data_IF_810363256337
#
_entry.id   IF_810363256337
#
_cell.length_a   1.000
_cell.length_b   1.000
_cell.length_c   1.000
_cell.angle_alpha   90.00
_cell.angle_beta   90.00
_cell.angle_gamma   90.00
#
_symmetry.space_group_name_H-M   'P 1'
#
loop_
_entity.id
_entity.type
_entity.pdbx_description
1 polymer ?
#
# COMPACT_ATOMS: atom_id res chain seq x y z
N UNK A 1 -68.21 28.82 0.00
CA UNK A 1 -68.05 28.54 1.20
C UNK A 1 -67.62 29.82 2.05
N UNK A 2 -67.95 30.64 3.05
CA UNK A 2 -67.75 31.92 3.16
C UNK A 2 -66.75 31.93 4.08
N UNK A 3 -65.53 32.97 4.04
CA UNK A 3 -64.55 32.96 4.34
C UNK A 3 -64.04 32.84 6.17
N UNK A 4 -64.99 33.13 6.17
CA UNK A 4 -65.23 32.53 8.24
C UNK A 4 -64.75 31.02 8.34
N UNK A 5 -65.26 30.65 7.38
CA UNK A 5 -64.97 28.97 7.41
C UNK A 5 -63.58 28.35 7.33
N UNK A 6 -62.66 29.25 6.28
CA UNK A 6 -60.94 28.81 5.88
C UNK A 6 -60.60 28.91 7.25
N UNK A 7 -60.07 30.34 7.72
CA UNK A 7 -59.94 30.51 9.15
C UNK A 7 -60.08 29.80 10.09
N UNK A 8 -60.80 29.18 10.56
CA UNK A 8 -61.42 28.15 11.61
C UNK A 8 -60.53 26.79 11.22
N UNK A 9 -60.47 25.98 9.83
CA UNK A 9 -59.77 25.11 9.19
C UNK A 9 -58.69 25.35 9.68
N UNK A 10 -57.59 26.34 9.16
CA UNK A 10 -56.38 26.91 9.33
C UNK A 10 -56.24 26.87 10.69
N UNK A 11 -56.55 27.34 11.67
CA UNK A 11 -56.09 27.87 12.86
C UNK A 11 -56.10 26.42 13.69
N UNK A 12 -57.33 25.36 13.07
CA UNK A 12 -57.28 23.73 13.87
C UNK A 12 -55.72 22.99 13.17
N UNK A 13 -55.36 23.57 11.97
CA UNK A 13 -54.48 22.93 11.08
C UNK A 13 -53.21 22.73 12.00
N UNK A 14 -52.76 24.07 12.32
CA UNK A 14 -51.81 25.14 12.68
C UNK A 14 -51.33 24.64 14.62
N UNK A 15 -52.53 24.28 15.20
CA UNK A 15 -52.20 23.94 16.66
C UNK A 15 -52.57 21.93 16.32
N UNK A 16 -52.98 21.43 15.88
CA UNK A 16 -52.56 20.61 15.46
C UNK A 16 -51.42 19.84 14.83
N UNK A 17 -50.53 20.92 14.09
CA UNK A 17 -49.36 20.61 13.80
C UNK A 17 -48.24 21.26 14.78
N UNK A 18 -48.65 21.96 16.17
CA UNK A 18 -47.75 22.70 16.79
C UNK A 18 -48.11 21.64 18.11
N UNK A 19 -48.69 20.97 18.47
CA UNK A 19 -49.06 19.62 19.57
C UNK A 19 -48.26 18.48 19.09
N UNK A 20 -48.16 18.49 17.36
CA UNK A 20 -47.36 17.29 17.43
C UNK A 20 -45.74 17.14 16.74
N UNK A 21 -45.12 18.50 17.00
CA UNK A 21 -43.93 18.74 16.61
C UNK A 21 -43.07 17.96 18.12
N UNK A 22 -43.67 17.98 19.37
CA UNK A 22 -42.51 17.68 20.60
C UNK A 22 -42.62 15.91 20.65
N UNK A 23 -43.59 15.59 19.77
CA UNK A 23 -43.43 13.93 19.72
C UNK A 23 -43.36 13.34 18.76
N UNK A 24 -42.81 13.87 17.67
CA UNK A 24 -41.79 13.53 17.02
C UNK A 24 -40.20 13.67 16.37
N UNK A 25 -39.98 14.98 16.89
CA UNK A 25 -39.06 15.61 17.40
C UNK A 25 -38.64 15.49 18.71
N UNK A 26 -37.87 14.08 19.53
CA UNK A 26 -36.77 14.21 20.49
C UNK A 26 -35.51 15.07 20.33
N UNK A 27 -36.04 15.83 20.73
CA UNK A 27 -35.15 17.43 20.93
C UNK A 27 -33.80 17.05 22.23
N UNK A 28 -33.00 16.84 22.15
CA UNK A 28 -31.91 16.83 22.76
C UNK A 28 -31.42 17.51 24.11
N UNK A 29 -32.71 17.34 24.90
CA UNK A 29 -32.66 17.75 26.02
C UNK A 29 -32.00 17.36 27.22
N UNK A 30 -31.74 15.77 26.72
CA UNK A 30 -31.30 14.97 27.60
C UNK A 30 -30.00 14.69 27.64
N UNK A 31 -29.34 15.46 26.46
CA UNK A 31 -27.52 15.30 26.31
C UNK A 31 -26.78 16.16 26.62
N UNK A 32 -27.18 16.75 27.36
CA UNK A 32 -26.76 18.42 28.04
C UNK A 32 -26.00 17.87 29.83
N UNK A 33 -26.06 16.74 30.38
CA UNK A 33 -25.41 16.20 31.74
C UNK A 33 -24.36 15.32 31.63
N UNK A 34 -23.85 14.95 30.64
CA UNK A 34 -22.65 14.77 30.54
C UNK A 34 -21.48 15.77 30.58
N UNK A 35 -21.54 16.02 32.06
CA UNK A 35 -20.03 17.39 31.64
C UNK A 35 -18.80 16.24 30.82
N UNK A 36 -18.52 17.15 30.18
CA UNK A 36 -17.61 16.91 28.99
C UNK A 36 -15.96 16.55 30.61
N UNK A 37 -15.82 15.55 30.47
CA UNK A 37 -14.55 14.83 31.24
C UNK A 37 -13.55 14.86 30.87
N UNK A 38 -12.49 16.05 31.46
CA UNK A 38 -11.43 16.39 31.07
C UNK A 38 -10.85 15.36 30.45
N UNK A 39 -9.60 14.97 29.90
CA UNK A 39 -9.39 13.82 29.70
C UNK A 39 -8.08 13.52 30.51
N UNK A 40 -8.07 12.62 31.06
CA UNK A 40 -7.39 12.48 32.08
C UNK A 40 -5.40 11.82 31.90
N UNK A 41 -4.41 11.83 32.21
CA UNK A 41 -2.88 12.15 31.47
C UNK A 41 -3.03 10.68 30.92
N UNK A 42 -3.48 10.04 31.37
CA UNK A 42 -3.96 8.45 31.21
C UNK A 42 -4.67 8.10 29.68
N UNK A 43 -5.64 9.17 29.46
CA UNK A 43 -6.13 8.90 28.77
C UNK A 43 -5.49 9.38 26.95
N UNK A 44 -4.57 10.18 27.67
CA UNK A 44 -3.64 11.25 26.50
C UNK A 44 -2.71 10.14 26.37
N UNK A 45 -1.98 9.33 27.29
CA UNK A 45 -0.78 8.52 26.60
C UNK A 45 -1.40 7.18 25.51
N UNK A 46 -3.04 6.57 26.34
CA UNK A 46 -3.54 5.54 25.80
C UNK A 46 -3.29 6.16 24.14
N UNK A 47 -4.03 7.29 24.32
CA UNK A 47 -4.25 7.70 22.50
C UNK A 47 -3.03 8.04 21.81
N UNK A 48 -1.88 8.65 22.40
CA UNK A 48 -0.11 8.52 22.26
C UNK A 48 0.22 7.46 21.52
N UNK A 49 0.14 6.15 22.75
CA UNK A 49 0.40 5.08 21.86
C UNK A 49 -0.31 4.05 20.75
N UNK A 50 -2.07 4.52 21.38
CA UNK A 50 -2.83 4.29 19.80
C UNK A 50 -2.38 5.00 18.18
N UNK A 51 -2.09 6.39 18.45
CA UNK A 51 -2.04 6.87 17.45
C UNK A 51 -0.12 6.22 17.17
N UNK A 52 0.91 5.82 17.54
CA UNK A 52 2.08 5.35 17.32
C UNK A 52 1.48 4.42 16.57
N UNK A 53 1.02 3.59 17.23
CA UNK A 53 0.58 1.98 16.21
C UNK A 53 0.52 2.22 14.92
N UNK A 54 -0.86 3.35 14.89
CA UNK A 54 -1.63 3.92 13.61
C UNK A 54 -0.72 4.90 12.31
N UNK A 55 0.59 5.15 13.47
CA UNK A 55 1.32 5.98 12.33
C UNK A 55 2.21 4.71 11.70
N UNK A 56 2.69 3.58 12.53
CA UNK A 56 3.13 2.65 11.72
C UNK A 56 2.42 2.08 10.91
N UNK A 57 1.38 1.76 11.34
CA UNK A 57 0.40 0.92 10.12
C UNK A 57 0.43 1.69 8.68
N UNK A 58 -0.01 3.03 9.12
CA UNK A 58 0.14 4.15 7.81
C UNK A 58 1.50 4.25 7.20
N UNK A 59 2.37 3.47 7.63
CA UNK A 59 3.72 3.58 6.96
C UNK A 59 4.50 4.92 7.04
N UNK A 60 3.69 5.79 8.00
CA UNK A 60 4.36 7.18 7.72
C UNK A 60 5.71 7.49 7.75
N UNK A 61 6.34 6.82 8.94
CA UNK A 61 7.68 7.03 8.66
C UNK A 61 8.88 6.03 7.78
N UNK A 62 8.40 5.29 6.46
CA UNK A 62 9.10 5.28 5.54
C UNK A 62 9.13 6.39 4.61
N UNK A 63 7.76 7.09 4.19
CA UNK A 63 8.18 8.37 3.43
C UNK A 63 8.37 9.08 4.18
N UNK A 64 8.56 10.01 5.31
CA UNK A 64 8.93 11.03 6.01
C UNK A 64 10.43 10.89 6.82
N UNK A 65 11.22 10.01 6.53
CA UNK A 65 11.96 9.27 6.93
C UNK A 65 13.19 9.44 6.48
N UNK A 66 14.35 10.20 5.84
CA UNK A 66 15.70 10.15 4.94
C UNK A 66 16.47 9.05 5.55
N UNK A 67 16.91 7.94 5.02
CA UNK A 67 17.86 7.13 5.62
C UNK A 67 18.87 7.88 6.34
N UNK A 68 19.58 8.08 7.45
CA UNK A 68 20.28 8.26 8.48
C UNK A 68 19.59 9.62 8.81
N UNK A 69 18.77 10.11 8.52
CA UNK A 69 17.68 11.26 8.88
C UNK A 69 17.07 11.13 10.33
N UNK A 70 16.80 12.41 10.96
CA UNK A 70 15.65 12.31 11.89
C UNK A 70 14.30 12.32 11.71
N UNK A 71 13.61 11.02 12.60
CA UNK A 71 12.47 10.71 11.99
C UNK A 71 11.39 11.89 11.76
N UNK A 72 10.53 11.43 11.03
CA UNK A 72 9.51 12.37 10.67
C UNK A 72 9.71 14.12 9.91
N UNK A 73 10.96 13.96 9.72
CA UNK A 73 11.57 15.69 9.08
C UNK A 73 11.60 15.36 7.33
N UNK A 74 11.16 14.69 7.48
CA UNK A 74 10.69 14.78 5.56
C UNK A 74 12.05 14.68 4.75
N UNK A 75 11.55 14.80 3.65
CA UNK A 75 13.18 14.86 2.22
C UNK A 75 13.09 13.93 1.71
N UNK A 76 12.66 12.87 1.64
CA UNK A 76 12.64 11.56 0.55
C UNK A 76 12.50 12.35 -0.84
N UNK A 77 13.53 11.54 -1.64
CA UNK A 77 13.05 11.54 -3.16
C UNK A 77 11.80 10.28 -3.68
N UNK A 78 11.16 10.90 -4.25
CA UNK A 78 9.85 9.95 -4.30
C UNK A 78 9.85 10.22 -6.71
N UNK A 79 10.52 9.27 -7.25
CA UNK A 79 11.00 9.66 -8.76
C UNK A 79 9.30 9.01 -9.46
N UNK A 80 8.92 10.03 -9.95
CA UNK A 80 7.72 9.49 -10.71
C UNK A 80 7.52 9.71 -12.39
N UNK A 81 7.10 9.05 -13.48
CA UNK A 81 7.21 9.84 -14.37
C UNK A 81 6.69 10.99 -14.95
N UNK A 82 6.54 11.29 -13.56
CA UNK A 82 6.19 13.34 -13.64
C UNK A 82 6.94 14.26 -13.18
N UNK A 83 8.22 13.66 -12.69
CA UNK A 83 8.96 14.39 -11.93
C UNK A 83 9.21 13.83 -10.55
N UNK A 84 10.07 14.52 -9.40
CA UNK A 84 10.20 13.95 -8.21
C UNK A 84 9.73 14.51 -7.36
N UNK A 85 8.77 13.79 -6.61
CA UNK A 85 8.27 14.33 -5.30
C UNK A 85 9.10 14.29 -3.90
N UNK A 86 8.97 15.22 -2.91
CA UNK A 86 9.70 15.22 -1.85
C UNK A 86 8.65 15.21 -0.57
N UNK A 87 8.88 14.39 0.31
CA UNK A 87 8.02 13.96 1.25
C UNK A 87 8.11 15.68 2.27
N UNK A 88 7.22 16.02 3.21
CA UNK A 88 6.93 17.33 3.95
C UNK A 88 8.17 16.49 5.07
N UNK A 89 8.30 17.58 5.90
CA UNK A 89 8.56 17.35 7.23
C UNK A 89 7.17 17.94 7.93
N UNK A 90 6.88 16.52 8.79
CA UNK A 90 5.58 16.38 9.49
C UNK A 90 5.84 16.25 11.05
N UNK A 91 6.92 16.62 11.93
CA UNK A 91 7.02 17.14 13.38
C UNK A 91 6.23 17.66 13.44
N UNK A 92 6.45 18.42 15.16
CA UNK A 92 5.55 19.17 16.05
C UNK A 92 6.19 20.84 15.64
N UNK A 93 7.12 20.94 14.49
CA UNK A 93 8.01 22.21 14.31
C UNK A 93 6.95 22.85 13.70
N UNK A 94 6.99 24.21 14.21
CA UNK A 94 6.00 25.58 13.93
C UNK A 94 6.37 25.93 12.81
N UNK A 95 7.77 26.17 12.30
CA UNK A 95 8.24 26.96 11.47
C UNK A 95 8.18 25.62 9.88
N UNK A 96 8.29 24.71 9.90
CA UNK A 96 9.02 23.74 8.79
C UNK A 96 8.51 22.76 9.04
N UNK A 97 7.29 21.93 10.42
CA UNK A 97 6.75 21.00 10.35
C UNK A 97 5.46 21.09 10.57
N UNK A 98 4.56 20.10 11.18
CA UNK A 98 2.86 20.76 11.17
C UNK A 98 2.66 21.00 12.70
N UNK A 99 3.31 21.52 13.12
CA UNK A 99 3.44 22.75 14.39
C UNK A 99 1.97 23.47 14.66
N UNK A 100 2.00 23.96 13.60
CA UNK A 100 0.84 25.21 13.96
C UNK A 100 -0.35 24.74 12.79
N UNK A 101 -0.62 23.19 12.66
CA UNK A 101 -1.85 22.86 12.15
C UNK A 101 -2.37 22.47 13.65
N UNK A 102 -3.83 22.31 13.03
CA UNK A 102 -5.12 21.79 13.87
C UNK A 102 -5.23 20.31 13.79
N UNK A 103 -5.72 19.81 14.50
CA UNK A 103 -6.47 18.51 14.31
C UNK A 103 -7.49 18.11 13.47
N UNK A 104 -8.00 19.29 12.86
CA UNK A 104 -9.06 19.45 11.98
C UNK A 104 -8.54 20.11 10.46
N UNK A 105 -6.73 20.65 10.54
CA UNK A 105 -5.98 20.69 9.57
C UNK A 105 -5.43 19.20 9.12
N UNK A 106 -5.37 18.65 10.13
CA UNK A 106 -4.75 17.05 9.68
C UNK A 106 -5.65 16.41 9.33
N UNK A 107 -6.75 16.56 9.59
CA UNK A 107 -8.09 15.54 9.21
C UNK A 107 -8.32 15.44 8.04
N UNK A 108 -8.25 17.11 7.60
CA UNK A 108 -8.78 17.43 6.24
C UNK A 108 -7.78 16.90 5.15
N UNK A 109 -6.30 17.31 5.70
CA UNK A 109 -5.59 16.69 4.78
C UNK A 109 -5.55 15.04 4.36
N UNK A 110 -5.85 14.23 5.38
CA UNK A 110 -5.29 12.46 5.08
C UNK A 110 -7.11 12.59 4.30
N UNK A 111 -8.00 13.30 4.75
CA UNK A 111 -9.08 12.66 4.31
C UNK A 111 -9.79 13.12 3.40
N UNK A 112 -9.18 14.87 2.44
CA UNK A 112 -9.37 15.43 1.34
C UNK A 112 -8.10 15.50 0.60
N UNK A 113 -7.35 15.03 0.86
CA UNK A 113 -6.07 15.77 0.14
C UNK A 113 -5.67 17.46 0.11
N UNK A 114 -6.13 17.77 0.75
CA UNK A 114 -6.14 19.65 1.06
C UNK A 114 -5.26 19.49 2.26
N UNK A 115 -4.37 20.77 1.91
CA UNK A 115 -3.14 21.40 3.09
C UNK A 115 -3.87 22.45 3.97
N UNK A 116 -3.77 22.68 4.92
CA UNK A 116 -3.74 23.43 6.00
C UNK A 116 -3.65 24.74 5.09
N UNK A 117 -3.24 25.22 4.43
CA UNK A 117 -3.68 26.83 3.35
C UNK A 117 -4.84 26.87 2.17
N UNK A 118 -4.95 25.04 2.41
CA UNK A 118 -6.69 24.81 1.12
C UNK A 118 -6.17 24.10 -0.01
N UNK A 119 -4.32 24.49 -0.16
CA UNK A 119 -3.70 24.03 -1.52
C UNK A 119 -4.13 22.47 -1.56
N UNK A 120 -4.40 21.90 -3.04
CA UNK A 120 -4.43 20.64 -3.05
C UNK A 120 -3.27 19.64 -2.72
N UNK A 121 -2.83 18.68 -2.34
CA UNK A 121 -1.95 17.83 -2.33
C UNK A 121 -1.94 16.62 -3.55
N UNK A 122 -0.51 16.27 -3.80
CA UNK A 122 -0.53 15.29 -4.91
C UNK A 122 -1.12 14.09 -4.46
N UNK A 123 -1.31 13.01 -5.36
CA UNK A 123 -1.81 12.22 -4.93
C UNK A 123 -0.63 10.92 -4.48
N UNK A 124 0.48 11.26 -4.62
CA UNK A 124 1.43 10.32 -3.71
C UNK A 124 1.29 10.54 -2.06
N UNK A 125 0.62 11.61 -1.79
CA UNK A 125 0.24 11.24 -0.65
C UNK A 125 -1.07 10.74 -0.67
N UNK A 126 -1.30 9.38 0.45
CA UNK A 126 -2.56 8.78 -0.14
C UNK A 126 -3.80 9.07 0.15
N UNK A 127 -4.45 10.19 0.33
CA UNK A 127 -5.36 10.93 0.84
C UNK A 127 -6.57 10.10 0.27
N UNK A 128 -6.83 9.08 -1.14
CA UNK A 128 -7.63 8.65 -1.69
C UNK A 128 -8.04 6.90 -0.90
N UNK A 129 -6.36 6.88 0.06
CA UNK A 129 -6.89 5.62 0.72
C UNK A 129 -7.25 5.92 2.00
N UNK A 130 -6.71 7.08 2.79
CA UNK A 130 -6.75 7.83 4.29
C UNK A 130 -7.62 8.51 4.52
N UNK A 131 -8.94 8.90 3.31
CA UNK A 131 -9.84 8.65 3.43
C UNK A 131 -11.10 8.00 4.00
N UNK A 132 -10.48 6.58 4.09
CA UNK A 132 -10.83 6.02 4.48
C UNK A 132 -11.04 5.42 6.42
N UNK A 133 -10.26 6.29 6.84
CA UNK A 133 -9.47 6.30 8.23
C UNK A 133 -10.67 7.16 8.80
N UNK A 134 -10.90 7.22 10.34
CA UNK A 134 -12.09 7.32 10.92
C UNK A 134 -11.31 8.94 11.72
N UNK A 135 -12.21 9.74 11.77
CA UNK A 135 -11.93 10.84 12.39
C UNK A 135 -11.11 10.22 13.83
N UNK A 136 -11.31 9.23 14.65
CA UNK A 136 -10.75 9.03 16.13
C UNK A 136 -9.49 8.98 15.67
N UNK A 137 -9.14 8.06 14.72
CA UNK A 137 -7.72 7.13 14.32
C UNK A 137 -7.01 8.55 13.85
N UNK A 138 -7.23 9.47 12.93
CA UNK A 138 -6.55 10.52 12.36
C UNK A 138 -6.25 11.61 13.72
N UNK A 139 -7.21 11.61 14.91
CA UNK A 139 -6.77 12.63 15.76
C UNK A 139 -5.59 11.37 16.42
N UNK A 140 -5.75 10.10 16.98
CA UNK A 140 -4.95 9.61 17.29
C UNK A 140 -3.11 9.90 16.66
N UNK A 141 -3.44 9.23 15.80
CA UNK A 141 -1.71 9.77 14.54
C UNK A 141 -1.29 11.34 14.82
N UNK A 142 -2.60 12.49 14.94
CA UNK A 142 -1.88 13.55 14.69
C UNK A 142 -1.37 13.64 16.26
N UNK A 143 -2.15 13.02 17.68
CA UNK A 143 -2.29 13.24 18.84
C UNK A 143 0.02 12.95 18.93
N UNK A 144 -0.11 11.78 18.10
CA UNK A 144 1.41 10.49 18.45
C UNK A 144 2.20 11.90 17.58
N UNK A 145 2.18 12.56 17.12
CA UNK A 145 3.05 13.32 15.70
C UNK A 145 3.48 14.36 16.40
N UNK A 146 2.52 15.00 17.44
CA UNK A 146 2.40 16.15 18.21
C UNK A 146 3.57 15.62 18.99
N UNK A 147 3.52 14.45 19.65
CA UNK A 147 4.32 14.16 20.35
C UNK A 147 5.92 14.01 20.57
N UNK A 148 6.43 13.73 19.15
CA UNK A 148 7.35 13.37 18.66
C UNK A 148 8.53 14.73 18.97
N UNK A 149 9.72 14.47 18.78
CA UNK A 149 10.70 15.39 18.66
C UNK A 149 10.50 16.94 17.53
N UNK A 150 10.32 17.86 17.68
CA UNK A 150 10.32 18.96 16.45
C UNK A 150 11.86 18.41 16.02
N UNK A 151 11.89 19.09 14.48
CA UNK A 151 12.92 18.93 13.73
C UNK A 151 13.09 20.04 13.08
N UNK A 152 13.46 21.19 12.75
CA UNK A 152 14.20 22.21 12.64
C UNK A 152 14.52 22.11 10.73
N UNK A 153 14.01 21.19 10.28
CA UNK A 153 14.35 20.96 8.37
C UNK A 153 12.97 21.63 7.74
N UNK A 154 13.67 22.43 6.53
CA UNK A 154 12.78 23.25 5.66
C UNK A 154 12.27 22.39 4.31
N UNK A 155 10.91 22.37 4.34
CA UNK A 155 10.45 21.00 3.22
C UNK A 155 10.96 21.47 2.05
N UNK A 156 11.05 20.27 0.79
CA UNK A 156 12.08 20.62 -0.57
C UNK A 156 10.49 20.54 -1.25
N UNK A 157 10.66 21.44 -2.04
CA UNK A 157 9.49 21.75 -3.34
C UNK A 157 10.15 20.93 -4.03
N UNK A 158 8.28 20.42 -4.77
CA UNK A 158 8.47 19.01 -5.91
C UNK A 158 9.04 19.34 -7.07
N UNK A 159 10.39 18.96 -8.03
CA UNK A 159 9.90 18.78 -9.31
C UNK A 159 9.83 18.38 -10.13
N UNK A 160 8.54 18.15 -10.25
CA UNK A 160 7.18 17.72 -11.74
C UNK A 160 7.86 18.73 -12.61
N UNK A 161 7.53 17.96 -13.59
CA UNK A 161 7.96 18.34 -15.05
C UNK A 161 6.46 19.35 -15.47
N UNK A 162 6.42 20.40 -16.22
CA UNK A 162 5.23 20.76 -16.72
C UNK A 162 4.25 19.66 -17.82
N UNK A 163 3.35 19.45 -17.57
CA UNK A 163 2.18 20.57 -16.92
C UNK A 163 2.21 20.00 -15.47
N UNK A 164 2.54 18.57 -15.39
CA UNK A 164 2.17 18.56 -13.54
C UNK A 164 2.50 19.29 -12.48
N UNK A 165 3.35 19.81 -12.61
CA UNK A 165 4.06 21.21 -11.86
C UNK A 165 2.51 21.96 -11.54
N UNK A 166 1.59 22.13 -12.44
CA UNK A 166 0.31 23.08 -12.02
C UNK A 166 -0.68 21.86 -11.16
N UNK A 167 -0.82 22.84 -10.42
CA UNK A 167 -2.05 22.10 -8.78
C UNK A 167 -3.13 22.04 -9.62
N UNK A 168 -3.66 23.14 -10.68
CA UNK A 168 -5.18 22.68 -11.08
C UNK A 168 -5.30 21.83 -11.71
N UNK A 169 -4.84 21.39 -12.15
CA UNK A 169 -4.93 19.97 -12.91
C UNK A 169 -5.03 18.80 -11.99
N UNK A 170 -5.15 18.98 -10.79
CA UNK A 170 -5.37 18.25 -9.85
C UNK A 170 -7.21 17.75 -9.43
N UNK A 171 -7.81 18.98 -10.07
CA UNK A 171 -9.44 18.91 -10.04
C UNK A 171 -9.95 18.23 -10.85
N UNK A 172 -9.06 17.56 -11.92
CA UNK A 172 -9.93 17.08 -13.01
C UNK A 172 -9.15 15.65 -12.82
N UNK A 173 -7.95 15.35 -11.94
CA UNK A 173 -7.53 14.27 -11.50
C UNK A 173 -8.61 13.64 -10.35
N UNK A 174 -8.44 14.17 -9.44
CA UNK A 174 -9.45 14.21 -8.37
C UNK A 174 -11.23 13.54 -8.63
N UNK A 175 -11.41 14.11 -9.83
CA UNK A 175 -12.94 14.25 -9.99
C UNK A 175 -13.23 12.99 -10.67
N UNK A 176 -11.83 12.22 -11.45
CA UNK A 176 -12.00 10.74 -11.85
C UNK A 176 -11.42 10.21 -10.99
N UNK A 177 -10.79 10.01 -10.54
CA UNK A 177 -9.81 9.33 -9.40
C UNK A 177 -10.07 8.90 -7.79
N UNK A 178 -11.29 10.25 -7.34
CA UNK A 178 -11.32 10.46 -5.38
C UNK A 178 -12.60 10.56 -5.53
N UNK A 179 -12.78 9.16 -4.56
CA UNK A 179 -13.94 9.19 -3.90
C UNK A 179 -13.98 9.18 -1.96
N UNK A 180 -14.50 10.14 -1.60
CA UNK A 180 -14.23 11.13 -0.31
C UNK A 180 -15.47 9.72 0.44
N UNK A 181 -14.91 9.43 1.23
CA UNK A 181 -15.77 9.04 2.88
C UNK A 181 -14.81 7.73 3.24
N UNK A 182 -15.54 7.97 5.00
CA UNK A 182 -14.35 6.91 5.77
C UNK A 182 -15.21 5.43 5.25
N UNK A 183 -14.39 4.73 5.88
CA UNK A 183 -14.78 3.11 6.24
C UNK A 183 -15.95 3.16 6.85
N UNK A 184 -17.20 2.18 5.72
CA UNK A 184 -17.94 1.91 6.54
C UNK A 184 -18.48 0.39 6.27
N UNK A 185 -18.62 -0.58 7.40
CA UNK A 185 -18.32 -2.16 7.94
C UNK A 185 -19.95 -2.39 7.29
N UNK A 186 -19.40 -3.54 6.34
CA UNK A 186 -20.55 -4.35 5.62
C UNK A 186 -21.38 -5.15 6.89
N UNK A 187 -22.61 -5.02 6.83
CA UNK A 187 -23.12 -5.61 8.04
C UNK A 187 -23.60 -7.00 7.53
N UNK A 188 -23.21 -7.77 6.54
CA UNK A 188 -22.78 -9.42 6.06
C UNK A 188 -21.63 -10.23 6.09
N UNK A 189 -20.67 -9.09 6.93
CA UNK A 189 -18.91 -9.57 7.11
C UNK A 189 -18.87 -9.48 8.57
N UNK A 190 -17.81 -10.61 8.55
CA UNK A 190 -17.76 -10.95 10.08
C UNK A 190 -16.25 -9.27 10.68
N UNK A 191 -16.28 -9.34 11.70
CA UNK A 191 -15.80 -8.00 12.30
C UNK A 191 -14.47 -8.34 12.02
N UNK A 192 -13.74 -9.17 12.00
CA UNK A 192 -12.57 -9.65 11.65
C UNK A 192 -12.28 -9.07 10.21
N UNK A 193 -13.19 -9.19 9.71
CA UNK A 193 -12.99 -8.89 7.51
C UNK A 193 -13.15 -7.59 7.59
N UNK A 194 -14.05 -7.09 8.21
CA UNK A 194 -14.64 -5.15 8.70
C UNK A 194 -13.02 -4.68 9.04
N UNK A 195 -12.29 -5.36 10.09
CA UNK A 195 -11.18 -4.89 10.33
C UNK A 195 -10.08 -5.05 9.21
N UNK A 196 -9.62 -5.88 8.59
CA UNK A 196 -8.79 -6.40 7.87
C UNK A 196 -9.31 -5.32 6.45
N UNK A 197 -10.26 -4.75 5.85
CA UNK A 197 -10.72 -4.07 4.93
C UNK A 197 -10.22 -2.85 5.06
N UNK A 198 -10.79 -2.06 6.45
CA UNK A 198 -10.54 -1.08 6.86
C UNK A 198 -8.95 -0.91 6.69
N UNK A 199 -8.06 -1.82 7.28
CA UNK A 199 -6.59 -1.36 7.47
C UNK A 199 -6.26 -1.72 5.96
N UNK A 200 -6.54 -2.60 5.48
CA UNK A 200 -5.96 -2.67 3.71
C UNK A 200 -6.60 -1.62 2.83
N UNK A 201 -7.74 -0.95 2.62
CA UNK A 201 -8.21 0.15 2.37
C UNK A 201 -7.62 1.36 2.33
N UNK A 202 -7.64 1.76 3.81
CA UNK A 202 -7.29 2.97 4.31
C UNK A 202 -5.84 2.91 4.79
N UNK A 203 -5.41 2.68 5.63
CA UNK A 203 -3.75 3.26 6.55
C UNK A 203 -2.70 2.41 6.11
N UNK A 204 -3.28 0.80 5.36
CA UNK A 204 -2.34 -0.03 4.52
C UNK A 204 -2.15 0.59 2.93
N UNK A 205 -3.01 0.93 2.84
CA UNK A 205 -3.54 1.61 1.00
C UNK A 205 -2.96 0.27 -0.03
N UNK A 206 -2.78 -0.67 0.15
CA UNK A 206 -2.24 -1.62 -0.70
C UNK A 206 -2.47 -1.80 -2.07
N UNK A 207 -3.60 -0.84 -1.77
CA UNK A 207 -3.92 -0.57 -3.73
C UNK A 207 -3.30 0.29 -4.60
N UNK A 208 -2.43 1.06 -3.48
CA UNK A 208 -1.80 2.01 -4.20
C UNK A 208 -0.51 0.90 -5.32
N UNK A 209 -0.38 0.11 -4.56
CA UNK A 209 0.82 -0.92 -5.30
C UNK A 209 0.51 -1.86 -6.20
N UNK A 210 -0.72 -2.95 -5.33
CA UNK A 210 -0.97 -3.96 -6.31
C UNK A 210 -2.29 -3.62 -7.02
N UNK A 211 -2.46 -2.21 -7.88
CA UNK A 211 -3.21 -2.09 -8.42
C UNK A 211 -2.33 -1.69 -9.85
N UNK A 212 -2.64 -1.85 -10.80
CA UNK A 212 -2.06 -0.83 -12.18
C UNK A 212 -2.68 0.50 -11.91
N UNK A 213 -1.58 1.32 -12.80
CA UNK A 213 -1.54 3.16 -12.84
C UNK A 213 -1.92 3.32 -13.76
N UNK A 214 -2.99 3.60 -14.60
CA UNK A 214 -2.75 4.32 -16.29
C UNK A 214 -1.86 5.54 -16.50
N UNK A 215 -1.60 6.42 -17.48
CA UNK A 215 -1.02 7.25 -17.74
C UNK A 215 -1.15 8.23 -17.43
N UNK A 216 -2.56 8.53 -16.79
CA UNK A 216 -2.50 10.23 -16.22
C UNK A 216 -2.34 9.50 -14.89
N UNK A 217 -1.04 8.64 -14.03
CA UNK A 217 -1.15 8.38 -12.73
C UNK A 217 -2.36 8.04 -12.16
N UNK A 218 -3.59 7.64 -12.48
CA UNK A 218 -4.57 7.20 -11.59
C UNK A 218 -5.01 5.65 -11.73
N UNK A 219 -5.66 5.17 -10.74
CA UNK A 219 -5.48 3.58 -10.69
C UNK A 219 -6.73 3.05 -11.61
N UNK A 220 -5.97 1.65 -11.97
CA UNK A 220 -7.49 1.31 -13.12
C UNK A 220 -8.26 0.25 -11.97
N UNK A 221 -9.21 0.93 -11.79
CA UNK A 221 -10.56 0.17 -11.14
C UNK A 221 -10.78 -0.77 -11.55
N UNK A 222 -10.88 -0.98 -13.12
CA UNK A 222 -11.25 -2.79 -13.48
C UNK A 222 -10.09 -4.05 -12.87
N UNK A 223 -9.16 -3.53 -12.77
CA UNK A 223 -7.93 -4.19 -12.36
C UNK A 223 -7.57 -3.99 -10.90
N UNK A 224 -8.53 -3.38 -10.24
CA UNK A 224 -7.65 -3.10 -8.54
C UNK A 224 -7.53 -4.33 -7.77
N UNK A 225 -6.41 -4.61 -7.02
CA UNK A 225 -6.17 -5.29 -6.78
C UNK A 225 -5.04 -6.27 -7.36
N UNK A 226 -5.05 -6.45 -8.92
CA UNK A 226 -5.33 -7.32 -9.25
C UNK A 226 -3.22 -7.13 -10.04
N UNK A 227 -2.65 -6.30 -9.09
CA UNK A 227 -1.30 -6.03 -9.48
C UNK A 227 -1.22 -5.20 -10.10
N UNK A 228 0.55 -4.68 -10.63
CA UNK A 228 0.84 -4.00 -11.20
C UNK A 228 2.15 -3.59 -11.16
N UNK A 229 2.71 -2.74 -12.25
CA UNK A 229 4.26 -2.32 -12.27
C UNK A 229 3.80 -1.13 -11.41
N UNK A 230 5.10 -1.18 -10.68
CA UNK A 230 5.48 0.39 -9.51
C UNK A 230 6.41 1.27 -10.60
N UNK A 231 5.84 2.20 -11.15
CA UNK A 231 6.43 3.37 -11.79
C UNK A 231 7.69 3.18 -11.89
N UNK A 232 9.23 3.53 -12.37
CA UNK A 232 10.19 3.92 -12.13
C UNK A 232 11.31 3.35 -10.83
N UNK A 233 10.69 2.03 -10.14
CA UNK A 233 11.18 1.70 -9.05
C UNK A 233 11.27 0.42 -9.99
N UNK A 234 10.77 -0.12 -10.96
CA UNK A 234 11.17 -1.42 -11.63
C UNK A 234 11.24 -2.50 -10.80
N UNK A 235 9.97 -2.42 -9.60
CA UNK A 235 9.50 -3.53 -9.20
C UNK A 235 7.70 -4.06 -9.75
N UNK A 236 7.34 -5.44 -9.53
CA UNK A 236 6.14 -5.81 -9.72
C UNK A 236 5.28 -5.57 -8.71
N UNK A 237 4.39 -5.09 -8.39
CA UNK A 237 3.51 -5.80 -7.03
C UNK A 237 2.47 -6.90 -7.32
N UNK A 238 2.64 -8.06 -6.97
CA UNK A 238 2.03 -9.21 -7.25
C UNK A 238 0.56 -8.80 -7.49
N UNK A 239 -0.39 -9.61 -7.67
CA UNK A 239 -1.58 -9.91 -7.22
C UNK A 239 -2.40 -10.03 -5.92
N UNK A 240 -2.90 -9.57 -5.60
CA UNK A 240 -3.99 -9.66 -4.35
C UNK A 240 -5.20 -10.17 -4.71
N UNK A 241 -5.88 -10.61 -5.33
CA UNK A 241 -7.06 -11.34 -5.68
C UNK A 241 -6.96 -12.42 -5.23
N UNK A 242 -7.73 -13.36 -5.24
CA UNK A 242 -7.66 -14.84 -4.85
C UNK A 242 -7.65 -15.55 -5.79
N UNK A 243 -7.63 -14.79 -6.84
CA UNK A 243 -6.99 -15.71 -8.01
C UNK A 243 -5.67 -17.13 -7.80
N UNK A 244 -5.93 -18.49 -8.30
CA UNK A 244 -5.27 -19.23 -7.86
C UNK A 244 -3.91 -19.40 -8.97
N UNK A 245 -4.34 -18.87 -9.52
CA UNK A 245 -2.81 -19.25 -10.82
C UNK A 245 -1.66 -17.65 -10.42
N UNK A 246 -1.90 -16.85 -10.29
CA UNK A 246 -1.66 -15.58 -10.09
C UNK A 246 -1.70 -14.83 -9.08
N UNK A 247 -2.81 -15.00 -8.17
CA UNK A 247 -3.11 -14.42 -6.53
C UNK A 247 -2.52 -15.22 -5.46
N UNK A 248 -3.80 -15.02 -4.70
CA UNK A 248 -3.77 -15.10 -3.09
C UNK A 248 -4.37 -16.93 -3.02
N UNK A 249 -5.07 -17.32 -3.79
CA UNK A 249 -6.18 -18.37 -4.08
C UNK A 249 -5.47 -19.25 -3.18
N UNK A 250 -4.72 -20.18 -3.46
CA UNK A 250 -3.96 -21.50 -2.83
C UNK A 250 -2.99 -20.69 -1.58
N UNK A 251 -3.36 -19.52 -0.95
CA UNK A 251 -1.93 -19.08 0.53
C UNK A 251 -3.30 -19.32 1.57
N UNK A 252 -2.53 -19.76 2.31
CA UNK A 252 -3.50 -19.66 4.00
C UNK A 252 -3.50 -18.36 4.56
N UNK A 253 -4.14 -18.58 5.71
CA UNK A 253 -4.40 -16.70 5.93
C UNK A 253 -2.96 -16.82 7.02
N UNK A 254 -2.88 -17.82 7.63
CA UNK A 254 -1.49 -17.63 8.29
C UNK A 254 0.11 -17.77 7.50
N UNK A 255 0.15 -18.14 6.39
CA UNK A 255 1.04 -18.14 5.15
C UNK A 255 1.24 -16.53 4.84
N UNK A 256 0.09 -15.72 4.61
CA UNK A 256 -0.48 -14.22 4.56
C UNK A 256 0.71 -13.24 6.07
N UNK A 257 -0.16 -13.97 6.90
CA UNK A 257 -0.15 -13.08 8.16
C UNK A 257 1.71 -13.68 8.44
N UNK A 258 2.14 -14.29 8.12
CA UNK A 258 3.67 -14.51 8.74
C UNK A 258 4.60 -13.57 7.36
N UNK A 259 3.79 -13.80 5.97
CA UNK A 259 4.67 -13.21 5.14
C UNK A 259 4.66 -11.46 5.57
N UNK A 260 3.05 -10.51 5.92
CA UNK A 260 3.12 -9.34 6.47
C UNK A 260 3.39 -8.87 7.76
N UNK A 261 3.78 -9.98 8.50
CA UNK A 261 4.94 -9.34 9.49
C UNK A 261 6.48 -9.45 9.87
N UNK A 262 6.69 -10.74 9.39
CA UNK A 262 7.88 -10.98 9.17
C UNK A 262 8.87 -11.58 7.93
N UNK A 263 8.31 -10.81 7.45
CA UNK A 263 8.64 -10.30 5.41
C UNK A 263 9.28 -11.99 4.51
N UNK A 264 9.01 -13.26 5.60
CA UNK A 264 8.73 -14.41 4.66
C UNK A 264 7.47 -15.28 5.29
N UNK A 265 7.44 -16.13 4.62
CA UNK A 265 6.38 -17.05 4.85
C UNK A 265 7.00 -18.64 3.69
N UNK A 266 5.83 -19.95 4.15
CA UNK A 266 6.27 -21.03 3.73
C UNK A 266 6.09 -20.94 1.85
N UNK A 267 5.04 -19.63 1.55
CA UNK A 267 5.24 -19.63 -0.11
C UNK A 267 6.10 -18.97 -0.78
N UNK A 268 6.79 -17.41 0.30
CA UNK A 268 7.80 -16.40 -0.27
C UNK A 268 8.33 -15.90 0.46
N UNK A 269 8.89 -15.28 0.02
CA UNK A 269 9.43 -13.85 0.61
C UNK A 269 9.54 -12.44 0.08
N UNK A 270 9.38 -11.44 0.96
CA UNK A 270 8.84 -9.65 0.06
C UNK A 270 10.62 -9.20 -0.07
N UNK A 271 10.81 -8.74 -1.29
CA UNK A 271 11.86 -7.85 -1.52
C UNK A 271 11.20 -6.35 -1.77
N UNK A 272 12.45 -5.68 -2.09
CA UNK A 272 12.34 -4.58 -2.64
C UNK A 272 11.17 -3.55 -1.91
N UNK A 273 10.74 -2.45 -2.65
CA UNK A 273 9.55 -1.98 -1.81
C UNK A 273 8.82 -2.57 -0.77
N UNK A 274 8.34 -3.69 -0.70
CA UNK A 274 7.62 -4.83 0.38
C UNK A 274 8.19 -5.33 1.60
N UNK A 275 9.84 -5.10 1.21
CA UNK A 275 10.47 -5.26 2.17
C UNK A 275 10.27 -3.49 3.30
N UNK A 276 10.64 -2.76 2.43
CA UNK A 276 10.26 -1.53 3.07
C UNK A 276 9.38 -1.78 3.84
N UNK A 277 8.19 -1.65 3.45
CA UNK A 277 6.62 -1.52 4.09
C UNK A 277 6.66 -2.69 5.22
N UNK A 278 6.92 -3.85 5.21
CA UNK A 278 6.91 -5.09 6.46
C UNK A 278 8.68 -4.77 7.60
N UNK A 279 9.32 -4.01 6.94
CA UNK A 279 10.31 -2.87 7.86
C UNK A 279 10.06 -2.10 8.46
N UNK A 280 9.11 -0.79 8.13
CA UNK A 280 8.60 0.25 8.68
C UNK A 280 7.05 0.34 9.43
N UNK A 281 6.63 -0.95 8.68
CA UNK A 281 5.55 -0.84 8.95
C UNK A 281 4.52 -2.33 10.07
N UNK A 282 4.58 -2.85 8.51
CA UNK A 282 3.59 -4.18 9.23
C UNK A 282 4.05 -4.92 10.11
N UNK A 283 5.21 -5.25 10.06
CA UNK A 283 6.20 -6.16 11.82
C UNK A 283 5.94 -5.67 12.97
N UNK A 284 5.21 -4.48 12.63
CA UNK A 284 4.75 -3.84 14.33
C UNK A 284 3.05 -3.75 14.49
N UNK A 285 2.21 -4.48 13.56
CA UNK A 285 1.04 -4.67 13.87
C UNK A 285 0.90 -6.34 14.70
N UNK A 286 -0.32 -5.87 15.45
CA UNK A 286 -1.03 -6.68 15.94
C UNK A 286 -1.12 -8.13 15.47
N UNK A 287 -0.93 -9.56 15.86
CA UNK A 287 -1.08 -10.74 14.67
C UNK A 287 -2.93 -10.84 14.93
N UNK A 288 -3.80 -9.76 15.11
CA UNK A 288 -5.00 -9.99 14.91
C UNK A 288 -4.89 -8.98 14.03
N UNK A 289 -4.75 -7.82 13.94
CA UNK A 289 -4.96 -7.27 12.77
C UNK A 289 -4.08 -7.85 11.25
N UNK A 290 -2.82 -8.77 11.54
CA UNK A 290 -2.50 -9.21 10.65
C UNK A 290 -3.32 -9.88 9.94
N UNK A 291 -3.81 -11.11 10.80
CA UNK A 291 -5.06 -12.16 10.26
C UNK A 291 -5.99 -11.51 9.74
N UNK A 292 -6.71 -10.45 9.98
CA UNK A 292 -7.91 -9.69 9.83
C UNK A 292 -7.25 -8.94 8.63
N UNK A 293 -6.38 -8.24 8.13
CA UNK A 293 -5.53 -8.28 6.72
C UNK A 293 -5.53 -9.16 6.03
N UNK A 294 -4.94 -10.35 6.54
CA UNK A 294 -4.91 -11.35 5.59
C UNK A 294 -6.25 -12.39 5.29
N UNK A 295 -7.40 -12.50 6.59
CA UNK A 295 -8.93 -12.81 5.64
C UNK A 295 -9.16 -11.95 4.45
N UNK A 296 -9.28 -10.46 5.02
CA UNK A 296 -9.50 -9.60 3.68
C UNK A 296 -9.23 -9.92 2.40
N UNK A 297 -7.70 -9.63 2.69
CA UNK A 297 -7.05 -9.69 1.23
C UNK A 297 -7.71 -11.42 0.56
N UNK A 298 -7.67 -12.23 1.00
CA UNK A 298 -8.18 -13.56 0.47
C UNK A 298 -9.61 -13.41 0.17
N UNK A 299 -10.28 -12.75 0.67
CA UNK A 299 -11.96 -12.69 -0.04
C UNK A 299 -11.91 -11.76 -1.34
N UNK A 300 -10.52 -11.35 -2.16
CA UNK A 300 -11.00 -9.62 -2.55
C UNK A 300 -10.78 -10.57 -4.18
N UNK A 301 -11.94 -10.56 -5.07
CA UNK A 301 -12.40 -11.49 -6.03
C UNK A 301 -11.22 -11.79 -6.98
N UNK A 302 -11.20 -12.66 -8.02
CA UNK A 302 -10.19 -12.42 -9.34
C UNK A 302 -10.98 -11.14 -10.15
N UNK A 303 -10.27 -10.43 -10.59
CA UNK A 303 -10.37 -9.39 -11.56
C UNK A 303 -9.82 -9.33 -12.97
N UNK A 304 -10.21 -8.77 -13.84
CA UNK A 304 -9.35 -8.49 -15.28
C UNK A 304 -8.10 -8.06 -14.26
N UNK A 305 -6.75 -8.87 -15.26
CA UNK A 305 -5.49 -8.87 -14.67
C UNK A 305 -5.26 -6.67 -15.26
N UNK A 306 -3.60 -7.02 -15.01
CA UNK A 306 -3.36 -4.90 -15.23
C UNK A 306 -3.33 -5.31 -16.83
N UNK A 307 -3.08 -4.39 -17.73
CA UNK A 307 -3.27 -4.12 -19.14
C UNK A 307 -1.57 -4.86 -19.04
N UNK A 308 -1.75 -5.28 -19.76
CA UNK A 308 -0.45 -6.27 -20.65
C UNK A 308 0.27 -5.05 -21.44
N UNK A 309 1.71 -4.83 -20.69
CA UNK A 309 2.33 -4.24 -21.52
C UNK A 309 3.06 -5.25 -22.60
N UNK A 310 3.58 -4.53 -23.52
CA UNK A 310 4.20 -5.42 -24.88
C UNK A 310 5.39 -5.56 -24.44
N UNK A 311 5.58 -6.97 -23.85
CA UNK A 311 7.12 -7.25 -23.61
C UNK A 311 7.78 -8.09 -24.99
N UNK A 312 8.85 -7.92 -25.18
CA UNK A 312 9.18 -8.71 -26.46
C UNK A 312 9.84 -10.29 -25.86
N UNK A 313 9.15 -10.93 -26.54
CA UNK A 313 9.28 -12.40 -25.89
C UNK A 313 10.41 -13.08 -27.18
N UNK A 314 11.48 -14.00 -26.77
CA UNK A 314 12.45 -14.52 -27.59
C UNK A 314 11.41 -15.68 -28.55
N UNK A 315 12.01 -15.74 -29.38
CA UNK A 315 11.75 -17.10 -31.07
C UNK A 315 11.54 -18.21 -29.56
N UNK A 316 10.34 -19.00 -30.02
CA UNK A 316 10.28 -20.53 -29.69
C UNK A 316 11.79 -21.16 -29.91
N UNK A 317 12.38 -21.25 -30.99
CA UNK A 317 13.89 -21.88 -30.70
C UNK A 317 15.20 -21.52 -30.27
N UNK A 318 15.17 -20.31 -29.53
CA UNK A 318 15.77 -19.34 -28.86
C UNK A 318 15.73 -19.43 -27.70
N UNK A 319 14.43 -19.31 -27.09
CA UNK A 319 13.60 -19.54 -26.01
C UNK A 319 14.08 -20.94 -25.69
N UNK A 320 14.19 -22.09 -26.41
CA UNK A 320 14.32 -23.48 -26.05
C UNK A 320 15.88 -23.86 -25.69
N UNK A 321 16.48 -22.90 -26.66
CA UNK A 321 18.32 -22.97 -26.21
C UNK A 321 18.33 -22.27 -24.84
N UNK A 322 17.61 -20.98 -24.52
CA UNK A 322 18.40 -20.41 -23.02
C UNK A 322 17.64 -20.98 -21.95
N UNK A 323 16.45 -22.27 -22.39
CA UNK A 323 16.16 -22.98 -21.12
C UNK A 323 17.16 -24.11 -21.24
N UNK A 324 17.81 -25.00 -22.22
CA UNK A 324 18.42 -25.57 -21.78
C UNK A 324 20.03 -25.00 -21.38
N UNK A 325 20.42 -24.03 -21.57
CA UNK A 325 21.36 -22.82 -21.04
C UNK A 325 21.34 -22.89 -19.38
N UNK A 326 19.99 -22.84 -19.45
CA UNK A 326 19.38 -22.13 -17.84
C UNK A 326 19.73 -22.95 -17.30
N UNK A 327 18.95 -24.18 -17.74
CA UNK A 327 18.87 -25.72 -16.51
C UNK A 327 20.90 -26.18 -15.73
N UNK A 328 22.41 -25.69 -16.87
CA UNK A 328 22.77 -25.30 -16.24
C UNK A 328 23.43 -24.86 -15.34
N UNK A 329 23.26 -23.60 -15.61
CA UNK A 329 23.17 -22.34 -14.65
C UNK A 329 22.61 -22.72 -13.19
N UNK A 330 21.22 -23.20 -13.22
CA UNK A 330 20.79 -23.09 -12.26
C UNK A 330 21.03 -24.41 -11.27
N UNK A 331 22.04 -25.32 -11.72
CA UNK A 331 22.06 -26.90 -11.08
C UNK A 331 23.83 -26.36 -10.78
N UNK A 332 24.58 -25.39 -11.46
CA UNK A 332 26.26 -25.10 -10.47
C UNK A 332 25.70 -23.71 -9.89
N UNK A 333 24.59 -22.89 -9.81
CA UNK A 333 24.30 -21.75 -9.11
C UNK A 333 23.28 -21.59 -8.15
N UNK A 334 22.48 -22.20 -8.38
CA UNK A 334 21.26 -22.14 -7.35
C UNK A 334 20.46 -23.03 -6.50
N UNK A 335 20.73 -24.38 -7.34
CA UNK A 335 20.27 -25.45 -6.50
C UNK A 335 20.41 -26.02 -4.93
N UNK A 336 21.82 -25.70 -4.69
CA UNK A 336 22.08 -25.74 -3.47
C UNK A 336 21.13 -25.33 -2.20
N UNK A 337 20.70 -23.93 -2.54
CA UNK A 337 19.51 -23.18 -1.65
C UNK A 337 18.22 -23.42 -1.98
N UNK A 338 17.70 -23.78 -3.64
CA UNK A 338 16.66 -23.64 -3.81
C UNK A 338 16.31 -25.28 -4.27
N UNK A 339 17.07 -26.02 -4.06
CA UNK A 339 17.46 -27.55 -4.30
C UNK A 339 16.76 -27.63 -6.28
N UNK A 340 17.00 -28.87 -6.25
CA UNK A 340 17.06 -29.31 -7.96
C UNK A 340 15.17 -28.99 -8.47
N UNK A 341 14.63 -29.65 -7.60
CA UNK A 341 13.35 -29.28 -7.64
C UNK A 341 12.37 -28.00 -7.30
N UNK A 342 13.08 -26.90 -7.42
CA UNK A 342 12.91 -25.74 -7.26
C UNK A 342 11.99 -25.64 -5.80
N UNK A 343 11.90 -26.44 -5.17
CA UNK A 343 11.40 -26.25 -3.67
C UNK A 343 11.73 -25.63 -2.42
N UNK A 344 12.96 -25.08 -2.73
CA UNK A 344 13.72 -24.53 -1.92
C UNK A 344 13.98 -25.36 -0.53
N UNK A 345 14.06 -24.50 0.90
CA UNK A 345 14.10 -24.62 1.90
C UNK A 345 12.57 -23.59 2.74
N UNK A 346 12.16 -23.54 2.50
CA UNK A 346 10.65 -22.82 3.07
C UNK A 346 10.82 -22.24 4.40
N UNK A 347 11.03 -21.09 5.62
CA UNK A 347 10.67 -19.69 4.84
C UNK A 347 12.49 -19.43 4.40
N UNK A 348 13.22 -19.84 4.73
CA UNK A 348 14.61 -19.71 4.62
C UNK A 348 15.14 -19.62 2.85
N UNK A 349 14.93 -20.29 2.08
CA UNK A 349 15.04 -20.24 0.66
C UNK A 349 13.47 -20.50 -0.16
N UNK A 350 12.82 -19.55 -0.57
CA UNK A 350 11.33 -19.33 -0.90
C UNK A 350 11.59 -20.41 -1.96
N UNK A 351 10.28 -21.32 -1.89
CA UNK A 351 10.14 -22.01 -3.41
C UNK A 351 10.19 -21.08 -4.67
N UNK A 352 10.71 -21.64 -5.26
CA UNK A 352 10.45 -21.61 -6.78
C UNK A 352 9.29 -21.83 -7.87
N UNK A 353 9.25 -23.10 -7.23
CA UNK A 353 8.12 -23.80 -8.05
C UNK A 353 7.16 -23.84 -7.65
N UNK A 354 6.11 -23.74 -8.52
CA UNK A 354 4.50 -23.21 -8.30
C UNK A 354 4.15 -21.57 -7.79
N UNK A 355 5.43 -20.69 -7.86
CA UNK A 355 5.79 -19.48 -7.04
C UNK A 355 4.71 -18.47 -8.39
N UNK A 356 3.79 -18.13 -8.14
CA UNK A 356 3.15 -16.93 -8.80
C UNK A 356 3.98 -15.76 -9.15
N UNK A 357 4.62 -15.47 -8.10
CA UNK A 357 5.25 -13.92 -8.44
C UNK A 357 6.38 -14.60 -9.33
N UNK A 358 6.45 -15.15 -9.54
CA UNK A 358 8.01 -16.05 -10.92
C UNK A 358 7.41 -16.21 -12.07
N UNK A 359 5.98 -16.45 -12.26
CA UNK A 359 5.35 -16.65 -13.25
C UNK A 359 4.22 -15.98 -13.83
N UNK A 360 4.29 -14.65 -13.46
CA UNK A 360 3.28 -13.36 -13.78
C UNK A 360 3.91 -13.13 -15.17
N UNK A 361 3.32 -12.61 -15.73
CA UNK A 361 3.53 -12.10 -17.08
C UNK A 361 4.91 -11.08 -17.42
N UNK A 362 4.69 -10.23 -16.24
CA UNK A 362 6.23 -9.47 -15.72
C UNK A 362 7.05 -10.04 -15.26
N UNK A 363 8.20 -10.48 -15.72
CA UNK A 363 9.51 -11.47 -15.55
C UNK A 363 10.31 -9.99 -14.75
N UNK A 364 10.11 -8.66 -14.36
CA UNK A 364 11.14 -8.05 -13.92
C UNK A 364 11.53 -8.47 -12.19
N UNK A 365 10.59 -8.72 -11.36
CA UNK A 365 10.95 -9.40 -10.01
C UNK A 365 12.24 -10.71 -10.07
N UNK A 366 12.20 -11.75 -10.97
CA UNK A 366 12.96 -12.70 -10.80
C UNK A 366 14.41 -12.35 -11.52
N UNK A 367 14.10 -11.54 -12.56
CA UNK A 367 15.25 -11.27 -13.20
C UNK A 367 15.98 -9.81 -12.30
N UNK A 368 15.15 -9.34 -11.91
CA UNK A 368 16.53 -8.44 -10.59
C UNK A 368 16.60 -9.12 -8.93
N UNK A 369 15.93 -9.85 -8.96
CA UNK A 369 16.66 -11.11 -7.87
C UNK A 369 18.10 -11.44 -8.63
N UNK A 370 17.58 -12.38 -9.44
CA UNK A 370 19.41 -13.19 -10.13
C UNK A 370 20.19 -11.75 -10.05
N UNK A 371 20.05 -10.54 -10.55
CA UNK A 371 20.89 -9.63 -10.43
C UNK A 371 21.54 -8.87 -9.48
N UNK A 372 20.18 -9.13 -8.18
CA UNK A 372 20.82 -8.17 -7.32
C UNK A 372 20.74 -9.07 -6.16
N UNK A 373 20.32 -9.87 -6.09
CA UNK A 373 20.03 -10.82 -4.78
C UNK A 373 19.49 -9.91 -3.45
N UNK A 374 19.92 -10.32 -2.20
CA UNK A 374 19.72 -9.40 -1.50
C UNK A 374 18.58 -10.40 -0.31
N UNK A 375 18.66 -9.24 0.99
CA UNK A 375 17.68 -9.76 1.65
C UNK A 375 16.28 -9.85 1.97
N UNK A 376 15.23 -10.76 2.66
CA UNK A 376 14.34 -10.61 3.32
C UNK A 376 14.67 -9.32 4.22
N UNK A 377 13.68 -8.51 4.46
CA UNK A 377 13.81 -7.35 5.76
C UNK A 377 13.88 -8.14 6.89
N UNK A 378 14.86 -7.54 7.57
CA UNK A 378 15.07 -7.80 9.43
C UNK A 378 13.99 -7.58 10.04
N UNK A 379 13.26 -8.36 10.49
CA UNK A 379 11.87 -7.93 11.63
C UNK A 379 11.92 -8.40 12.92
N UNK A 380 10.89 -8.53 13.92
CA UNK A 380 11.11 -9.34 15.08
C UNK A 380 10.45 -10.44 15.24
N UNK A 381 10.03 -11.15 14.10
CA UNK A 381 9.88 -12.44 13.69
C UNK A 381 10.75 -13.11 12.98
N UNK A 382 11.56 -12.55 12.48
CA UNK A 382 12.65 -13.17 11.76
C UNK A 382 13.89 -11.94 11.67
N UNK A 383 14.80 -12.17 12.64
CA UNK A 383 15.77 -10.85 12.82
C UNK A 383 16.86 -11.18 12.20
N UNK A 384 16.90 -12.33 11.56
CA UNK A 384 18.22 -13.05 10.97
C UNK A 384 17.86 -13.98 9.64
N UNK A 385 16.94 -13.01 8.25
CA UNK A 385 17.19 -13.18 7.25
C UNK A 385 18.28 -14.52 6.58
N UNK A 386 17.39 -15.06 5.82
CA UNK A 386 18.50 -15.64 4.76
C UNK A 386 18.16 -14.49 3.56
N UNK A 387 20.30 -14.87 2.91
CA UNK A 387 19.96 -13.58 1.59
C UNK A 387 20.41 -14.41 0.47
N UNK A 388 19.75 -13.96 -0.87
CA UNK A 388 20.36 -14.41 -1.98
C UNK A 388 21.82 -13.48 -2.58
N UNK A 389 22.46 -14.45 -2.89
CA UNK A 389 23.67 -14.05 -3.47
C UNK A 389 23.30 -13.23 -4.79
N UNK A 390 24.12 -11.99 -4.99
CA UNK A 390 23.82 -11.27 -6.62
C UNK A 390 24.78 -12.09 -7.72
N UNK A 391 24.13 -11.81 -8.68
CA UNK A 391 24.74 -12.39 -9.92
C UNK A 391 25.17 -11.24 -11.27
N UNK A 392 24.94 -10.10 -10.78
CA UNK A 392 24.76 -9.18 -11.78
C UNK A 392 25.76 -9.35 -12.12
N UNK A 393 27.49 -9.32 -11.08
CA UNK A 393 29.02 -9.56 -12.02
C UNK A 393 29.71 -10.56 -12.21
N UNK A 394 28.73 -11.57 -12.35
CA UNK A 394 29.52 -12.99 -12.56
C UNK A 394 28.18 -13.70 -14.08
N UNK A 395 27.40 -13.15 -14.05
CA UNK A 395 26.77 -13.60 -15.01
C UNK A 395 26.19 -12.47 -16.08
N UNK A 396 26.55 -12.95 -17.74
CA UNK A 396 26.05 -12.56 -18.57
C UNK A 396 24.24 -11.89 -18.52
N UNK A 397 24.17 -10.87 -19.48
CA UNK A 397 22.73 -10.45 -19.21
C UNK A 397 22.12 -12.31 -20.31
N UNK A 398 22.56 -13.12 -20.95
CA UNK A 398 21.83 -13.99 -21.43
C UNK A 398 22.00 -15.04 -21.09
N UNK A 399 22.92 -15.37 -20.09
CA UNK A 399 23.12 -16.09 -18.43
C UNK A 399 22.17 -15.87 -17.94
N UNK A 400 21.63 -14.74 -17.36
CA UNK A 400 20.71 -14.50 -16.34
C UNK A 400 19.63 -14.56 -17.37
N UNK A 401 19.36 -14.38 -18.70
CA UNK A 401 18.15 -14.89 -19.41
C UNK A 401 17.89 -16.01 -19.30
N UNK A 402 18.94 -17.09 -19.27
CA UNK A 402 18.80 -18.02 -19.76
C UNK A 402 18.58 -19.02 -18.31
N UNK A 403 18.70 -18.57 -16.98
CA UNK A 403 18.64 -19.23 -15.34
C UNK A 403 17.28 -18.50 -15.42
N UNK A 404 16.68 -17.70 -15.67
CA UNK A 404 15.67 -16.79 -15.67
C UNK A 404 14.34 -17.36 -16.30
N UNK A 405 14.88 -17.73 -17.62
CA UNK A 405 13.38 -18.74 -18.16
C UNK A 405 13.64 -20.63 -17.58
N UNK A 406 14.89 -20.79 -17.59
CA UNK A 406 14.65 -22.19 -16.80
C UNK A 406 13.48 -22.22 -15.52
N UNK A 407 13.73 -20.95 -14.52
CA UNK A 407 13.33 -21.22 -13.09
C UNK A 407 11.43 -20.56 -13.40
N UNK A 408 11.61 -19.95 -14.78
CA UNK A 408 10.04 -19.84 -15.08
C UNK A 408 8.82 -20.64 -15.63
N UNK A 409 9.87 -21.58 -16.27
CA UNK A 409 9.12 -22.61 -16.86
C UNK A 409 9.44 -24.20 -16.41
N UNK A 410 10.10 -24.26 -14.98
CA UNK A 410 10.26 -25.89 -14.86
C UNK A 410 9.41 -26.43 -13.66
N UNK A 411 9.17 -27.30 -13.30
CA UNK A 411 8.17 -27.53 -12.04
C UNK A 411 7.07 -27.24 -12.01
N UNK A 412 6.46 -27.23 -13.22
CA UNK A 412 4.84 -26.82 -13.56
C UNK A 412 4.87 -25.18 -13.64
N UNK A 413 5.90 -24.28 -13.47
CA UNK A 413 5.58 -23.00 -13.71
C UNK A 413 5.23 -22.96 -15.45
N UNK A 414 4.37 -21.94 -15.83
CA UNK A 414 4.06 -21.70 -17.11
C UNK A 414 4.21 -20.31 -17.66
N UNK A 415 5.45 -19.83 -17.12
CA UNK A 415 6.09 -18.52 -16.98
C UNK A 415 6.60 -18.46 -18.65
N UNK A 416 6.86 -17.41 -19.50
CA UNK A 416 7.63 -17.22 -20.60
C UNK A 416 8.94 -16.82 -21.05
N UNK A 417 9.67 -17.49 -21.98
CA UNK A 417 11.28 -16.94 -22.18
C UNK A 417 11.22 -15.77 -21.69
N UNK A 418 12.36 -15.57 -21.50
CA UNK A 418 12.92 -13.80 -21.43
C UNK A 418 13.99 -13.76 -22.22
N UNK A 419 14.41 -11.82 -22.75
CA UNK A 419 15.53 -11.91 -23.69
C UNK A 419 16.59 -11.59 -23.05
N UNK A 420 17.52 -11.34 -23.55
CA UNK A 420 18.78 -10.75 -23.50
C UNK A 420 19.16 -8.99 -22.64
N UNK A 421 18.12 -8.76 -23.63
CA UNK A 421 17.55 -7.07 -24.07
C UNK A 421 16.93 -6.47 -22.16
N UNK A 422 15.74 -7.62 -21.92
CA UNK A 422 15.31 -7.30 -21.01
C UNK A 422 16.34 -7.41 -19.47
N UNK A 423 16.99 -8.32 -19.57
CA UNK A 423 18.08 -8.08 -18.05
C UNK A 423 18.73 -7.05 -18.78
N UNK A 424 19.35 -6.54 -19.92
CA UNK A 424 20.15 -5.59 -20.13
C UNK A 424 19.78 -3.88 -19.52
N UNK A 425 18.67 -3.86 -19.60
CA UNK A 425 17.90 -2.53 -19.13
C UNK A 425 17.33 -2.50 -17.41
N UNK A 426 17.00 -3.90 -17.29
CA UNK A 426 16.70 -4.15 -15.70
C UNK A 426 18.46 -3.81 -15.27
N UNK A 427 19.68 -4.54 -15.45
CA UNK A 427 21.30 -4.11 -15.21
C UNK A 427 21.38 -2.88 -14.81
N UNK A 428 20.72 -1.75 -16.00
CA UNK A 428 20.70 -0.30 -15.31
C UNK A 428 19.84 0.20 -14.77
N UNK A 429 18.94 -0.29 -14.17
CA UNK A 429 18.16 0.28 -13.20
C UNK A 429 18.72 0.75 -11.81
N UNK A 430 18.27 1.52 -11.10
CA UNK A 430 18.89 1.90 -9.97
C UNK A 430 18.76 0.85 -8.84
N UNK A 431 19.53 0.73 -7.95
CA UNK A 431 19.30 -0.42 -6.83
C UNK A 431 18.85 0.99 -5.50
N UNK A 432 17.88 0.24 -4.93
CA UNK A 432 16.71 0.78 -4.05
C UNK A 432 17.45 1.02 -3.02
#
# INVERSE_FOLDING_TARGET
MKRKSLFALSAVAIVAAAALVPVLWPGNDTLHGAAAVAATPADQAALIKKGEYLARVGDCIACHTVRGGKSFAGGLPMATPFGTMYTPNITPDDQNGIGKWTSDDFYRAMHTGRSKDGSLLYPGFPFASYTKVTRADSDAIYAYLRSVAPVSVPSRPHELKFPFNNRNLLIGWRTLFFKEGEYKPDPTKSVEWNRGAYLVEGLGHCSMCHTSINMMGGPVSSSAFAGGLIPLQNWYAPSLTNDKELGLGDWHVQELSDLLQAGVSQKGAVFGPMADVVHNSLQYMTDEDTRAMSTYLKSIPQKAEAPKNMQYEPSKQFGNALFDQGKKIYADNCATCHAETGAGKPPAYPPLAGNHSIMMESAVNPIRMVLNGGYPPSTFKNPRPYGMPPFAQSLSNQEVAAVVTYIRMSWGNNGTPISPQQVSDLRSAPLD
#
